data_IF_654035191748
#
_entry.id   IF_654035191748
#
_cell.length_a   1.000
_cell.length_b   1.000
_cell.length_c   1.000
_cell.angle_alpha   90.00
_cell.angle_beta   90.00
_cell.angle_gamma   90.00
#
_symmetry.space_group_name_H-M   'P 1'
#
loop_
_entity.id
_entity.type
_entity.pdbx_description
1 polymer ?
#
# COMPACT_ATOMS: atom_id res chain seq x y z
N UNK A 1 19.09 29.38 -8.82
CA UNK A 1 19.27 28.02 -9.15
C UNK A 1 18.76 26.92 -8.15
N UNK A 2 17.56 25.89 -7.96
CA UNK A 2 17.06 25.13 -7.16
C UNK A 2 18.35 24.10 -6.79
N UNK A 3 18.04 23.67 -5.36
CA UNK A 3 18.15 22.94 -5.02
C UNK A 3 17.44 21.13 -5.10
N UNK A 4 17.91 20.91 -5.95
CA UNK A 4 17.39 19.60 -6.52
C UNK A 4 17.50 18.60 -5.92
N UNK A 5 16.18 17.51 -5.30
CA UNK A 5 16.16 17.01 -4.38
C UNK A 5 16.88 15.35 -5.54
N UNK A 6 16.59 14.11 -4.86
CA UNK A 6 17.87 13.22 -5.49
C UNK A 6 16.16 12.80 -6.23
N UNK A 7 16.90 12.24 -7.24
CA UNK A 7 16.14 10.88 -8.44
C UNK A 7 15.33 10.20 -7.30
N UNK A 8 13.87 10.18 -8.32
CA UNK A 8 12.79 9.46 -7.06
C UNK A 8 11.46 10.09 -6.12
N UNK A 9 12.92 11.52 -5.60
CA UNK A 9 11.82 12.12 -4.75
C UNK A 9 10.31 12.90 -5.54
N UNK A 10 9.30 12.31 -4.92
CA UNK A 10 8.17 13.08 -5.11
C UNK A 10 8.29 14.55 -5.02
N UNK A 11 7.90 15.07 -6.33
CA UNK A 11 7.70 16.78 -6.43
C UNK A 11 6.75 16.79 -7.24
N UNK A 12 6.31 18.47 -6.81
CA UNK A 12 5.70 19.55 -7.57
C UNK A 12 6.26 20.28 -8.22
N UNK A 13 6.65 20.15 -9.32
CA UNK A 13 7.24 20.99 -10.07
C UNK A 13 6.41 22.25 -11.42
N UNK A 14 6.21 23.68 -10.81
CA UNK A 14 6.00 24.42 -11.96
C UNK A 14 7.24 25.12 -12.88
N UNK A 15 6.51 25.20 -14.64
CA UNK A 15 7.29 25.51 -15.36
C UNK A 15 6.80 26.36 -16.48
N UNK A 16 7.28 26.65 -17.40
CA UNK A 16 6.79 27.83 -18.20
C UNK A 16 7.41 26.83 -19.42
N UNK A 17 5.71 27.05 -20.11
CA UNK A 17 5.72 26.32 -21.05
C UNK A 17 6.45 26.97 -22.64
N UNK A 18 6.02 26.34 -23.85
CA UNK A 18 6.54 27.53 -24.94
C UNK A 18 5.84 28.68 -25.33
N UNK A 19 6.49 29.70 -26.03
CA UNK A 19 6.52 31.05 -26.15
C UNK A 19 5.06 31.17 -26.83
N UNK A 20 3.79 31.68 -26.44
CA UNK A 20 3.00 31.63 -26.55
C UNK A 20 1.40 30.35 -26.49
N UNK A 21 1.88 30.01 -25.38
CA UNK A 21 0.81 29.24 -24.57
C UNK A 21 0.26 30.07 -23.39
N UNK A 22 -1.59 29.86 -23.65
CA UNK A 22 -2.05 29.91 -22.44
C UNK A 22 -2.47 28.67 -21.64
N UNK A 23 -2.70 28.84 -20.38
CA UNK A 23 -1.38 29.66 -19.54
C UNK A 23 -0.09 29.46 -20.24
N UNK A 24 1.05 30.35 -19.80
CA UNK A 24 2.09 30.45 -19.95
C UNK A 24 3.06 29.27 -19.09
N UNK A 25 2.11 29.25 -17.91
CA UNK A 25 2.95 28.08 -17.09
C UNK A 25 1.94 27.30 -16.71
N UNK A 26 2.17 25.94 -15.96
CA UNK A 26 1.77 24.90 -15.96
C UNK A 26 2.58 24.03 -14.74
N UNK A 27 1.76 23.01 -14.11
CA UNK A 27 2.50 22.11 -13.12
C UNK A 27 2.73 20.80 -13.19
N UNK A 28 3.45 20.14 -12.88
CA UNK A 28 3.68 18.51 -13.22
C UNK A 28 4.11 18.27 -11.53
N UNK A 29 3.21 17.36 -11.55
CA UNK A 29 3.32 16.17 -9.82
C UNK A 29 3.54 15.21 -10.09
N UNK A 30 4.34 14.24 -9.71
CA UNK A 30 5.25 13.05 -9.88
C UNK A 30 5.99 12.84 -9.27
N UNK A 31 7.08 12.11 -9.49
CA UNK A 31 8.77 11.34 -8.90
C UNK A 31 9.55 12.37 -9.96
N UNK A 32 10.71 12.77 -9.71
CA UNK A 32 11.60 13.23 -10.33
C UNK A 32 12.40 11.93 -11.35
N UNK A 33 12.85 11.97 -12.25
CA UNK A 33 13.48 10.98 -12.71
C UNK A 33 15.18 11.41 -12.83
N UNK A 34 15.02 12.33 -13.20
CA UNK A 34 16.48 13.52 -13.84
C UNK A 34 16.15 14.80 -13.92
N UNK A 35 17.65 15.04 -13.68
CA UNK A 35 17.49 16.52 -13.73
C UNK A 35 18.31 17.30 -14.72
N UNK A 36 19.49 16.61 -15.23
CA UNK A 36 20.75 16.75 -16.56
C UNK A 36 20.43 16.16 -17.16
N UNK A 37 20.75 16.09 -18.82
CA UNK A 37 20.47 17.53 -18.91
C UNK A 37 19.15 17.84 -19.13
N UNK A 38 18.35 17.30 -19.19
CA UNK A 38 17.03 17.77 -18.72
C UNK A 38 16.20 17.38 -17.72
N UNK A 39 14.73 18.35 -16.93
CA UNK A 39 13.65 17.71 -15.83
C UNK A 39 13.30 16.71 -16.23
N UNK A 40 12.87 15.45 -15.81
CA UNK A 40 12.64 14.49 -16.05
C UNK A 40 11.28 14.38 -14.99
N UNK A 41 9.99 14.54 -14.94
CA UNK A 41 8.88 13.96 -13.89
C UNK A 41 8.20 13.01 -14.51
N UNK A 42 7.70 12.02 -14.20
CA UNK A 42 6.93 10.55 -14.08
C UNK A 42 5.61 11.17 -13.31
N UNK A 43 4.57 11.90 -13.86
CA UNK A 43 3.51 11.68 -13.32
C UNK A 43 2.70 10.79 -12.70
N UNK A 44 1.45 10.58 -12.30
CA UNK A 44 0.77 9.56 -12.11
C UNK A 44 0.23 8.72 -12.64
N UNK A 45 0.02 9.54 -13.76
CA UNK A 45 -0.48 8.57 -15.21
C UNK A 45 0.65 8.13 -15.80
N UNK A 46 1.60 7.62 -14.97
CA UNK A 46 3.23 7.42 -16.07
C UNK A 46 3.84 8.04 -17.25
N UNK A 47 2.75 9.05 -17.62
CA UNK A 47 3.20 10.35 -18.94
C UNK A 47 4.81 11.25 -17.71
N UNK A 48 5.85 11.58 -18.65
CA UNK A 48 6.96 11.64 -18.54
C UNK A 48 7.08 13.52 -18.72
N UNK A 49 7.21 14.16 -18.13
CA UNK A 49 6.89 15.71 -18.42
C UNK A 49 8.50 16.19 -18.54
N UNK A 50 8.87 16.56 -19.48
CA UNK A 50 10.49 16.96 -20.22
C UNK A 50 10.05 18.24 -20.02
N UNK A 51 11.13 18.92 -19.05
CA UNK A 51 11.57 20.49 -19.23
C UNK A 51 12.63 20.93 -18.75
N UNK A 52 13.50 22.42 -19.83
CA UNK A 52 14.19 22.60 -19.46
C UNK A 52 14.71 23.05 -18.32
N UNK A 53 16.05 22.67 -17.62
CA UNK A 53 16.11 23.57 -16.36
C UNK A 53 16.10 24.36 -15.80
N UNK A 54 16.06 25.77 -16.73
CA UNK A 54 16.03 27.58 -16.56
C UNK A 54 14.24 27.66 -16.92
N UNK A 55 13.81 26.30 -17.16
CA UNK A 55 11.88 26.98 -17.34
C UNK A 55 11.61 26.68 -15.97
N UNK A 56 12.16 25.79 -15.85
CA UNK A 56 11.37 25.65 -13.93
C UNK A 56 11.44 26.89 -12.88
N UNK A 57 10.07 27.29 -12.39
CA UNK A 57 9.97 28.85 -11.75
C UNK A 57 9.58 28.09 -10.82
N UNK A 58 9.47 27.22 -10.26
CA UNK A 58 8.96 26.84 -8.87
C UNK A 58 9.37 25.10 -8.95
N UNK A 59 10.01 24.72 -7.48
CA UNK A 59 9.91 23.18 -7.09
C UNK A 59 9.77 23.36 -5.20
N UNK A 60 9.06 22.00 -5.21
CA UNK A 60 8.56 21.61 -4.33
C UNK A 60 8.67 20.37 -3.68
N UNK A 61 9.19 19.40 -2.97
CA UNK A 61 8.93 18.48 -2.54
C UNK A 61 7.88 18.04 -1.68
N UNK A 62 7.29 16.78 -1.91
CA UNK A 62 6.28 16.41 -1.62
C UNK A 62 6.68 15.22 -0.57
N UNK A 63 5.57 15.06 0.49
CA UNK A 63 5.60 14.04 0.68
C UNK A 63 4.87 13.12 0.55
N UNK A 64 4.83 12.09 0.84
CA UNK A 64 3.89 10.84 0.17
C UNK A 64 2.41 11.11 -0.23
N UNK A 65 2.60 10.07 -1.65
CA UNK A 65 1.02 10.32 -2.02
C UNK A 65 0.03 9.74 -0.51
N UNK A 66 -1.23 10.41 -0.40
CA UNK A 66 -2.43 10.22 0.33
C UNK A 66 -2.40 8.94 -0.23
N UNK A 67 -2.41 7.91 1.19
CA UNK A 67 -3.07 6.69 1.03
C UNK A 67 -4.96 6.78 0.92
N UNK A 68 -5.12 6.47 0.11
CA UNK A 68 -6.99 6.83 0.01
C UNK A 68 -7.47 5.41 0.78
N UNK A 69 -8.70 5.22 1.29
CA UNK A 69 -9.69 3.92 2.12
C UNK A 69 -9.44 2.63 0.73
N UNK A 70 -9.68 3.19 -0.68
CA UNK A 70 -10.30 2.08 -1.96
C UNK A 70 -8.64 1.40 -1.87
N UNK A 71 -7.55 2.08 -2.34
CA UNK A 71 -6.12 1.99 -2.02
C UNK A 71 -6.05 1.25 -1.15
N UNK A 72 -5.95 0.54 0.25
CA UNK A 72 -5.95 0.51 1.02
C UNK A 72 -6.83 -0.72 0.81
N UNK A 73 -7.81 -1.30 0.68
CA UNK A 73 -9.19 -1.93 -0.19
C UNK A 73 -8.79 -3.09 -1.13
N UNK A 74 -8.00 -2.24 -1.65
CA UNK A 74 -7.68 -3.18 -3.60
C UNK A 74 -5.93 -3.76 -2.88
N UNK A 75 -5.32 -3.15 -2.08
CA UNK A 75 -3.80 -4.06 -1.39
C UNK A 75 -4.36 -5.28 -0.72
N UNK A 76 -5.62 -5.38 -0.19
CA UNK A 76 -5.93 -6.05 1.23
C UNK A 76 -6.42 -7.40 0.55
N UNK A 77 -7.23 -6.68 -0.82
CA UNK A 77 -8.25 -7.99 -1.50
C UNK A 77 -6.83 -8.68 -2.29
N UNK A 78 -5.99 -8.06 -2.43
CA UNK A 78 -4.66 -8.53 -3.65
C UNK A 78 -4.16 -9.41 -2.36
N UNK A 79 -3.80 -9.07 -1.11
CA UNK A 79 -2.89 -9.76 -0.05
C UNK A 79 -3.93 -11.16 0.22
N UNK A 80 -5.31 -11.02 0.21
CA UNK A 80 -6.47 -11.83 0.69
C UNK A 80 -6.33 -13.23 -0.82
N UNK A 81 -6.51 -12.45 -1.77
CA UNK A 81 -6.06 -13.58 -2.75
C UNK A 81 -5.10 -14.62 -3.09
N UNK A 82 -3.72 -13.97 -2.36
CA UNK A 82 -2.27 -13.99 -2.58
C UNK A 82 -2.56 -15.42 -1.56
N UNK A 83 -3.34 -15.18 -0.61
CA UNK A 83 -2.74 -16.36 0.61
C UNK A 83 -4.48 -16.96 0.89
N UNK A 84 -5.13 -17.87 -0.12
CA UNK A 84 -6.11 -18.52 0.06
C UNK A 84 -6.53 -19.32 1.36
N UNK A 85 -7.54 -18.91 2.18
CA UNK A 85 -8.15 -20.14 3.18
C UNK A 85 -8.43 -21.79 2.03
N UNK A 86 -8.70 -22.75 3.07
CA UNK A 86 -9.37 -23.95 2.74
C UNK A 86 -10.73 -23.92 2.65
N UNK A 87 -11.14 -22.78 3.27
CA UNK A 87 -12.53 -22.79 3.45
C UNK A 87 -12.61 -20.47 3.30
N UNK A 88 -13.30 -20.59 2.40
CA UNK A 88 -14.04 -19.09 2.46
C UNK A 88 -15.50 -18.75 2.23
N UNK A 89 -15.51 -17.52 2.97
CA UNK A 89 -17.01 -16.97 3.09
C UNK A 89 -16.98 -15.32 2.89
N UNK A 90 -17.87 -14.97 2.33
CA UNK A 90 -18.33 -13.23 2.65
C UNK A 90 -19.30 -13.20 3.60
N UNK A 91 -19.62 -12.47 4.50
CA UNK A 91 -20.53 -12.40 5.43
C UNK A 91 -20.64 -10.88 5.62
N UNK A 92 -21.28 -9.86 5.61
CA UNK A 92 -21.55 -8.79 5.72
C UNK A 92 -20.26 -7.87 5.25
N UNK A 93 -19.69 -7.93 4.07
CA UNK A 93 -18.49 -7.03 4.03
C UNK A 93 -17.14 -7.63 4.04
N UNK A 94 -16.99 -8.54 5.33
CA UNK A 94 -15.96 -9.32 5.82
C UNK A 94 -15.77 -10.52 4.69
N UNK A 95 -14.23 -10.76 4.31
CA UNK A 95 -13.74 -12.15 3.85
C UNK A 95 -13.81 -12.76 4.84
N UNK A 96 -13.99 -13.54 5.08
CA UNK A 96 -13.77 -14.73 6.42
C UNK A 96 -12.94 -16.04 5.67
N UNK A 97 -11.64 -16.39 6.24
CA UNK A 97 -10.64 -17.35 5.52
C UNK A 97 -10.29 -18.00 6.76
N UNK A 98 -10.22 -19.52 6.04
CA UNK A 98 -10.12 -20.56 7.47
C UNK A 98 -9.15 -21.48 6.95
N UNK A 99 -8.25 -22.18 7.58
CA UNK A 99 -7.40 -23.68 6.99
C UNK A 99 -5.94 -22.78 6.32
N UNK A 100 -5.12 -23.86 5.81
CA UNK A 100 -4.08 -22.96 4.94
C UNK A 100 -2.97 -22.21 5.67
N UNK A 101 -3.52 -22.41 7.18
CA UNK A 101 -2.25 -21.13 8.07
C UNK A 101 -2.98 -19.71 8.28
N UNK A 102 -4.22 -19.45 7.86
CA UNK A 102 -4.94 -18.80 7.72
C UNK A 102 -6.27 -18.72 8.25
N UNK A 103 -6.01 -17.83 9.47
CA UNK A 103 -7.53 -18.04 10.02
C UNK A 103 -8.06 -16.45 10.64
N UNK A 104 -8.20 -15.67 9.52
CA UNK A 104 -8.24 -14.52 9.56
C UNK A 104 -9.65 -13.70 8.84
N UNK A 105 -10.22 -12.96 9.21
CA UNK A 105 -11.40 -11.81 8.65
C UNK A 105 -11.32 -10.77 8.57
N UNK A 106 -10.99 -10.31 7.39
CA UNK A 106 -10.78 -8.88 6.65
C UNK A 106 -11.84 -7.99 5.99
N UNK A 107 -11.89 -6.74 6.36
CA UNK A 107 -13.23 -5.79 5.95
C UNK A 107 -13.23 -5.26 4.70
N UNK A 108 -13.36 -6.05 3.66
CA UNK A 108 -12.51 -5.71 2.31
C UNK A 108 -13.32 -5.37 1.33
N UNK A 109 -15.01 -4.98 2.21
CA UNK A 109 -16.13 -4.29 1.04
C UNK A 109 -15.97 -3.42 1.75
N UNK A 110 -17.37 -2.35 1.07
CA UNK A 110 -17.51 -1.01 2.07
C UNK A 110 -19.00 -1.57 3.00
N UNK A 111 -19.27 -2.05 3.15
CA UNK A 111 -20.71 -1.88 4.13
C UNK A 111 -20.28 -3.02 5.40
N UNK A 112 -18.64 -3.33 5.45
CA UNK A 112 -18.46 -3.51 6.13
C UNK A 112 -18.66 -3.18 8.00
N UNK A 113 -19.23 -3.80 8.74
CA UNK A 113 -19.56 -2.70 10.13
C UNK A 113 -18.68 -3.78 11.03
N UNK A 114 -18.32 -3.56 12.35
CA UNK A 114 -18.27 -4.23 13.70
C UNK A 114 -19.76 -4.44 14.06
N UNK A 115 -20.92 -4.76 13.59
CA UNK A 115 -21.71 -5.74 13.90
C UNK A 115 -21.82 -6.58 13.51
N UNK A 116 -21.27 -7.26 13.02
CA UNK A 116 -20.93 -8.61 12.31
C UNK A 116 -20.01 -9.61 12.84
N UNK A 117 -19.41 -9.13 14.10
CA UNK A 117 -18.48 -9.24 14.92
C UNK A 117 -19.11 -10.67 15.57
N UNK A 118 -20.24 -11.09 16.36
CA UNK A 118 -21.03 -12.25 16.77
C UNK A 118 -20.93 -12.95 15.91
N UNK A 119 -21.65 -13.08 14.33
CA UNK A 119 -21.87 -13.90 13.08
C UNK A 119 -20.69 -13.84 12.76
N UNK A 120 -19.34 -13.16 12.72
CA UNK A 120 -17.93 -13.96 12.41
C UNK A 120 -17.44 -14.61 13.10
N UNK A 121 -17.57 -14.80 14.84
CA UNK A 121 -17.37 -15.35 15.76
C UNK A 121 -17.56 -17.16 15.45
N UNK A 122 -19.03 -16.99 15.31
CA UNK A 122 -19.73 -17.82 15.38
C UNK A 122 -19.16 -18.84 13.83
N UNK A 123 -19.14 -18.59 13.01
CA UNK A 123 -18.36 -19.12 11.56
C UNK A 123 -17.18 -20.12 11.53
N UNK A 124 -16.36 -18.99 12.89
CA UNK A 124 -14.84 -19.65 13.04
C UNK A 124 -14.81 -21.03 14.07
N UNK A 125 -16.08 -20.97 15.26
CA UNK A 125 -16.16 -21.66 16.54
C UNK A 125 -16.74 -22.69 15.77
N UNK A 126 -17.42 -22.74 15.13
CA UNK A 126 -18.43 -24.00 14.20
C UNK A 126 -16.90 -25.56 13.67
N UNK A 127 -16.03 -24.71 13.42
CA UNK A 127 -14.64 -25.52 12.78
C UNK A 127 -13.62 -25.59 14.43
N UNK A 128 -13.92 -25.26 15.22
CA UNK A 128 -13.12 -25.34 16.57
C UNK A 128 -11.82 -24.12 16.07
N UNK A 129 -11.99 -23.19 15.91
CA UNK A 129 -10.83 -22.23 15.44
C UNK A 129 -11.31 -21.06 16.19
N UNK A 130 -10.47 -20.22 16.48
CA UNK A 130 -10.39 -18.62 17.16
C UNK A 130 -10.59 -17.93 16.56
N UNK A 131 -11.71 -16.86 16.44
CA UNK A 131 -11.65 -16.00 15.55
C UNK A 131 -11.05 -14.53 15.82
N UNK A 132 -9.84 -14.19 14.72
CA UNK A 132 -9.18 -13.05 14.44
C UNK A 132 -9.59 -12.09 13.47
N UNK A 133 -9.95 -10.84 14.08
CA UNK A 133 -10.42 -9.97 12.81
C UNK A 133 -9.14 -9.49 12.72
N UNK A 134 -8.58 -8.82 11.13
CA UNK A 134 -7.44 -7.98 11.04
C UNK A 134 -8.09 -6.97 10.64
N UNK A 135 -8.66 -5.66 11.10
CA UNK A 135 -8.67 -4.37 10.45
C UNK A 135 -7.45 -3.70 10.12
N UNK A 136 -7.56 -3.51 8.84
CA UNK A 136 -6.78 -2.13 8.53
C UNK A 136 -7.03 -0.86 8.78
N UNK A 137 -6.14 0.22 9.18
CA UNK A 137 -6.74 1.38 9.44
C UNK A 137 -7.12 2.10 8.53
N UNK A 138 -8.03 3.03 8.60
CA UNK A 138 -9.08 3.58 7.83
C UNK A 138 -10.24 2.64 7.25
N UNK A 139 -10.44 1.56 7.43
CA UNK A 139 -11.89 1.16 6.85
C UNK A 139 -12.53 0.58 7.02
N UNK A 140 -12.30 0.65 9.02
CA UNK A 140 -13.43 0.36 9.87
C UNK A 140 -13.28 2.03 11.09
N UNK A 141 -14.19 2.09 11.54
CA UNK A 141 -13.81 2.76 12.81
C UNK A 141 -14.63 1.88 14.08
N UNK A 142 -13.37 1.95 14.84
CA UNK A 142 -13.55 1.32 15.71
C UNK A 142 -13.63 1.99 17.28
N UNK A 143 -14.57 1.39 17.89
CA UNK A 143 -15.28 2.11 19.11
C UNK A 143 -13.82 2.33 19.92
N UNK A 144 -13.69 3.79 20.99
CA UNK A 144 -12.21 4.21 21.89
C UNK A 144 -11.82 2.76 22.83
N UNK A 145 -10.58 2.95 22.86
CA UNK A 145 -10.44 1.86 23.94
C UNK A 145 -10.11 0.68 24.11
N UNK A 146 -9.95 0.09 22.70
CA UNK A 146 -9.67 -1.33 22.07
C UNK A 146 -8.27 -1.98 21.88
N UNK A 147 -7.33 -2.33 22.36
CA UNK A 147 -6.17 -2.84 22.46
C UNK A 147 -6.05 -4.02 21.53
N UNK A 148 -5.51 -3.51 20.21
CA UNK A 148 -4.92 -4.48 19.70
C UNK A 148 -3.79 -6.13 20.49
N UNK A 149 -4.31 -6.95 19.88
CA UNK A 149 -3.44 -7.78 20.71
C UNK A 149 -2.14 -7.75 19.38
N UNK A 150 -2.13 -7.22 18.63
CA UNK A 150 -0.69 -7.56 17.61
C UNK A 150 -1.01 -6.32 16.54
N UNK A 151 -0.22 -6.21 15.96
CA UNK A 151 -0.23 -4.87 14.88
C UNK A 151 1.06 -4.83 13.84
N UNK A 152 0.48 -4.76 12.19
CA UNK A 152 1.45 -4.87 11.58
C UNK A 152 1.39 -3.47 10.71
N UNK A 153 2.87 -2.79 10.12
CA UNK A 153 3.08 -2.10 9.40
C UNK A 153 3.27 -2.82 8.08
N UNK A 154 2.24 -2.03 6.59
CA UNK A 154 2.44 -2.64 5.45
C UNK A 154 2.85 -1.67 4.46
N UNK A 155 4.19 -1.87 3.89
CA UNK A 155 4.77 -1.37 3.37
C UNK A 155 5.17 -1.63 1.66
N UNK A 156 5.08 -0.11 0.60
CA UNK A 156 4.57 -0.55 -0.31
C UNK A 156 5.90 0.14 -1.16
N UNK A 157 6.49 -0.67 -2.36
CA UNK A 157 7.00 0.07 -3.43
C UNK A 157 6.60 -0.67 -5.11
N UNK A 158 7.18 0.52 -5.60
CA UNK A 158 6.44 0.80 -6.91
C UNK A 158 7.77 0.11 -7.60
N UNK A 159 7.46 -1.22 -8.53
CA UNK A 159 8.14 -2.25 -9.38
C UNK A 159 8.08 -1.22 -10.77
N UNK A 160 9.13 -0.64 -11.54
CA UNK A 160 9.17 -0.71 -12.92
C UNK A 160 9.21 -2.05 -13.41
N UNK A 161 8.05 -2.52 -14.17
CA UNK A 161 7.88 -3.56 -14.70
C UNK A 161 8.87 -3.33 -16.21
N UNK A 162 9.86 -4.27 -16.64
CA UNK A 162 10.22 -3.97 -17.74
C UNK A 162 9.63 -3.96 -18.89
N UNK A 163 10.16 -2.58 -19.76
CA UNK A 163 9.04 -2.06 -20.43
C UNK A 163 8.26 -3.00 -21.59
N UNK A 164 7.39 -3.73 -20.96
CA UNK A 164 6.01 -4.38 -22.02
C UNK A 164 4.88 -4.30 -21.41
N UNK A 165 3.94 -3.48 -21.53
CA UNK A 165 2.56 -3.71 -21.53
C UNK A 165 1.87 -2.23 -20.36
N UNK A 166 1.35 -1.74 -21.02
CA UNK A 166 0.46 -0.58 -20.46
C UNK A 166 -0.40 -1.10 -19.35
N UNK A 167 -0.57 -0.73 -18.29
CA UNK A 167 -1.31 -1.37 -17.15
C UNK A 167 -2.73 -1.27 -17.54
N UNK A 168 -3.63 -2.06 -17.82
CA UNK A 168 -5.18 -2.36 -17.49
C UNK A 168 -6.13 -1.64 -16.50
N UNK A 169 -7.41 -0.71 -16.52
CA UNK A 169 -7.90 -0.45 -15.73
C UNK A 169 -7.92 -0.34 -14.44
N UNK A 170 -7.41 -1.40 -13.49
CA UNK A 170 -7.24 -2.19 -12.01
C UNK A 170 -5.49 -2.09 -11.94
N UNK A 171 -4.68 -1.81 -12.90
CA UNK A 171 -3.58 -2.95 -13.19
C UNK A 171 -2.68 -2.48 -12.44
N UNK A 172 -2.78 -3.30 -11.14
CA UNK A 172 -2.07 -3.45 -10.33
C UNK A 172 -1.78 -4.48 -9.92
N UNK A 173 -0.76 -4.99 -10.22
CA UNK A 173 -0.29 -6.61 -10.13
C UNK A 173 0.87 -6.50 -8.36
N UNK A 174 0.34 -7.13 -7.76
CA UNK A 174 0.86 -7.50 -6.58
C UNK A 174 2.04 -8.38 -6.26
N UNK A 175 2.77 -8.32 -5.69
CA UNK A 175 3.63 -9.56 -4.88
C UNK A 175 4.09 -8.61 -3.07
N UNK A 176 3.63 -9.88 -2.17
CA UNK A 176 4.57 -9.61 -1.19
C UNK A 176 5.13 -10.54 -0.19
N UNK A 177 5.29 -9.86 1.27
CA UNK A 177 6.01 -10.67 1.85
C UNK A 177 5.56 -10.43 3.49
N UNK A 178 6.11 -11.02 4.21
CA UNK A 178 6.17 -10.92 5.42
C UNK A 178 7.40 -10.74 5.72
N UNK A 179 7.96 -10.20 7.11
CA UNK A 179 9.16 -10.21 7.26
C UNK A 179 9.42 -9.55 8.48
N UNK A 180 10.50 -9.61 9.65
CA UNK A 180 10.79 -9.44 10.83
C UNK A 180 12.43 -8.33 11.02
N UNK A 181 12.45 -7.56 11.64
CA UNK A 181 13.63 -7.25 12.02
C UNK A 181 13.72 -5.88 11.07
N UNK A 182 15.15 -5.40 10.96
CA UNK A 182 15.35 -4.00 10.30
C UNK A 182 16.98 -4.06 10.23
N UNK A 183 17.45 -5.10 9.33
CA UNK A 183 18.87 -5.32 9.52
C UNK A 183 19.04 -6.60 7.67
N UNK A 184 19.79 -6.97 7.62
CA UNK A 184 20.13 -7.51 6.44
C UNK A 184 19.27 -8.87 5.90
N UNK A 185 18.34 -9.46 6.93
CA UNK A 185 17.55 -10.58 6.85
C UNK A 185 16.30 -9.49 6.15
N UNK A 186 16.01 -8.45 6.28
CA UNK A 186 15.30 -7.71 5.50
C UNK A 186 15.70 -7.79 4.71
N UNK A 187 16.68 -7.00 4.40
CA UNK A 187 17.84 -6.65 2.86
C UNK A 187 17.42 -7.85 2.21
N UNK A 188 17.50 -9.35 2.24
CA UNK A 188 17.59 -10.31 1.53
C UNK A 188 16.12 -10.29 0.97
N UNK A 189 15.37 -10.35 2.27
CA UNK A 189 13.78 -10.21 2.19
C UNK A 189 13.03 -9.12 0.59
N UNK A 190 13.52 -8.38 0.75
CA UNK A 190 13.23 -7.14 0.08
C UNK A 190 13.66 -7.16 -1.36
N UNK A 191 15.07 -7.47 -1.55
CA UNK A 191 15.83 -7.91 -2.83
C UNK A 191 14.98 -9.12 -3.83
N UNK A 192 14.83 -10.72 -2.57
CA UNK A 192 13.94 -11.52 -3.37
C UNK A 192 12.35 -11.12 -4.09
N UNK A 193 11.78 -9.99 -3.01
CA UNK A 193 10.27 -9.67 -3.14
C UNK A 193 10.36 -8.91 -4.66
N UNK A 194 11.48 -8.13 -4.78
CA UNK A 194 12.19 -7.42 -6.15
C UNK A 194 12.13 -8.13 -7.42
N UNK A 195 12.69 -9.33 -7.23
CA UNK A 195 13.24 -9.96 -8.09
C UNK A 195 11.97 -11.57 -8.59
N UNK A 196 11.40 -11.44 -7.30
CA UNK A 196 9.69 -12.35 -7.97
C UNK A 196 9.13 -11.12 -8.54
N UNK A 197 8.73 -10.17 -7.96
CA UNK A 197 7.93 -9.48 -8.76
C UNK A 197 8.19 -8.79 -10.14
N UNK A 198 9.86 -8.71 -10.54
CA UNK A 198 10.28 -8.87 -12.04
C UNK A 198 9.56 -10.24 -12.73
N UNK A 199 9.98 -11.30 -12.08
CA UNK A 199 9.56 -12.49 -12.64
C UNK A 199 7.87 -12.96 -12.72
N UNK A 200 6.97 -12.31 -12.45
CA UNK A 200 5.40 -12.47 -12.47
C UNK A 200 5.20 -11.19 -13.13
N UNK A 201 5.85 -10.55 -13.44
CA UNK A 201 5.49 -9.07 -13.79
C UNK A 201 4.34 -8.02 -12.91
N UNK A 202 4.95 -8.06 -11.72
CA UNK A 202 4.40 -7.45 -10.72
C UNK A 202 4.93 -5.82 -11.02
N UNK A 203 3.98 -4.95 -10.78
CA UNK A 203 4.57 -3.52 -10.86
C UNK A 203 4.47 -2.88 -9.57
N UNK A 204 4.01 -3.65 -8.12
CA UNK A 204 3.73 -3.37 -7.29
C UNK A 204 4.47 -4.27 -6.46
N UNK A 205 5.03 -4.11 -5.25
CA UNK A 205 5.65 -5.05 -3.84
C UNK A 205 5.30 -4.08 -3.07
N UNK A 206 4.79 -5.58 -1.98
CA UNK A 206 4.41 -5.12 0.07
C UNK A 206 5.46 -6.32 0.78
N UNK A 207 5.41 -5.21 1.70
CA UNK A 207 5.83 -6.01 2.76
C UNK A 207 5.51 -5.82 4.16
N UNK A 208 5.03 -6.89 4.57
CA UNK A 208 4.14 -6.73 5.74
C UNK A 208 5.48 -7.17 7.09
N UNK A 209 5.88 -6.23 7.97
CA UNK A 209 6.15 -6.13 9.52
C UNK A 209 5.50 -6.11 10.51
N UNK A 210 5.97 -6.10 11.98
CA UNK A 210 5.73 -6.61 13.13
C UNK A 210 5.40 -4.55 13.61
N UNK A 211 4.05 -4.38 13.95
CA UNK A 211 3.94 -2.94 13.84
C UNK A 211 5.17 -2.38 14.92
N UNK A 212 5.79 -2.97 15.94
CA UNK A 212 6.98 -1.96 16.52
C UNK A 212 8.80 -2.22 15.70
N UNK A 213 8.39 -2.79 14.41
CA UNK A 213 9.74 -2.75 13.87
C UNK A 213 10.15 -1.67 13.43
N UNK A 214 11.55 -1.13 13.54
CA UNK A 214 12.22 -0.40 12.77
C UNK A 214 11.54 -0.46 11.34
N UNK A 215 11.90 0.67 10.45
CA UNK A 215 11.72 0.38 9.01
C UNK A 215 12.76 1.31 8.32
N UNK A 216 13.82 1.58 8.70
CA UNK A 216 15.35 2.00 7.86
C UNK A 216 15.24 1.52 7.00
N UNK A 217 15.95 0.07 6.97
CA UNK A 217 16.31 -0.86 6.00
C UNK A 217 15.35 -0.63 4.95
N UNK A 218 14.04 -1.32 4.95
CA UNK A 218 12.96 -0.87 4.31
C UNK A 218 12.64 0.51 3.27
N UNK A 219 12.67 1.30 4.48
CA UNK A 219 13.12 2.81 3.21
C UNK A 219 13.80 3.16 2.71
N UNK A 220 15.33 2.73 3.11
CA UNK A 220 16.81 2.54 2.30
C UNK A 220 16.30 2.03 0.85
N UNK A 221 15.75 1.11 0.60
CA UNK A 221 14.77 -0.37 -0.40
C UNK A 221 14.02 0.71 -0.91
N UNK A 222 13.41 2.22 -0.65
CA UNK A 222 12.13 2.26 -1.48
C UNK A 222 11.02 2.06 -0.66
N UNK A 223 10.41 1.13 0.20
CA UNK A 223 9.93 1.13 0.45
C UNK A 223 9.01 2.16 1.32
N UNK A 224 7.90 2.28 1.26
CA UNK A 224 6.89 3.66 2.24
C UNK A 224 5.78 2.72 3.12
N UNK A 225 5.12 3.63 4.13
CA UNK A 225 4.70 3.04 4.83
C UNK A 225 2.70 3.29 4.32
N UNK A 226 2.36 2.02 3.55
CA UNK A 226 1.30 2.27 3.23
C UNK A 226 -0.54 2.51 4.06
N UNK A 227 -0.33 1.80 5.17
CA UNK A 227 -1.32 1.25 6.06
C UNK A 227 -0.80 0.61 7.07
N UNK A 228 -1.67 0.26 8.42
CA UNK A 228 -1.32 -0.52 9.60
C UNK A 228 -2.69 -1.64 9.34
N UNK A 229 -2.23 -2.74 9.83
CA UNK A 229 -3.08 -3.36 10.71
C UNK A 229 -3.21 -3.64 12.15
N UNK A 230 -4.60 -4.09 12.67
CA UNK A 230 -4.63 -4.21 14.20
C UNK A 230 -5.53 -5.41 13.52
N UNK A 231 -5.14 -6.58 14.81
CA UNK A 231 -5.31 -7.76 15.11
C UNK A 231 -6.58 -8.07 16.55
N UNK A 232 -7.84 -7.94 16.36
CA UNK A 232 -8.22 -8.44 17.54
C UNK A 232 -8.86 -9.56 17.58
N UNK A 233 -9.48 -10.03 19.00
CA UNK A 233 -10.03 -11.66 18.95
C UNK A 233 -11.66 -11.05 18.98
N UNK A 234 -12.54 -12.16 17.44
CA UNK A 234 -13.82 -11.95 17.40
C UNK A 234 -14.91 -11.37 18.44
N UNK A 235 -14.33 -12.07 20.21
CA UNK A 235 -14.83 -11.63 20.95
C UNK A 235 -14.70 -10.86 22.38
N UNK A 236 -14.47 -9.76 21.55
CA UNK A 236 -13.72 -8.71 22.53
C UNK A 236 -15.40 -7.86 22.77
N UNK A 237 -16.12 -7.55 24.35
CA UNK A 237 -16.88 -6.31 24.45
C UNK A 237 -16.80 -5.63 23.68
N UNK A 238 -18.09 -5.43 23.03
CA UNK A 238 -18.69 -4.07 22.17
C UNK A 238 -18.35 -4.48 20.59
N UNK A 239 -17.78 -5.48 19.92
CA UNK A 239 -18.37 -5.74 18.80
C UNK A 239 -20.14 -6.29 18.63
N UNK A 240 -20.62 -6.45 19.94
CA UNK A 240 -22.01 -6.59 20.02
C UNK A 240 -22.96 -5.68 20.12
N UNK A 241 -22.36 -4.48 20.08
CA UNK A 241 -23.03 -3.09 20.82
C UNK A 241 -23.54 -2.51 19.76
N UNK A 242 -22.86 -2.29 18.36
CA UNK A 242 -23.04 -1.17 17.11
C UNK A 242 -24.25 -1.69 16.86
#
# INVERSE_FOLDING_TARGET
MFSWPDPGTRVTLRYRRPEGSVPPLTDAVGHLLSVDPVVRVRTKSGAVVEVGPDDVVALRVLTDAPVRTSDIRALERAAAAASPGAEEAWLEGWLLRAGNGVDIAVPLDVSASPGAGPAIAAWYERRGLQARLCVPDRLLALPPGRDAQYTERVLVRGVSASASGEPGPDGARWVGRSATGDDETVTAACEELLDRAAACGANRAYLVVPGDTATAVAGALGFREHHRRRYFPARSPGWDTV
#
